data_IF_489357140956
#
_entry.id   IF_489357140956
#
_cell.length_a   1.000
_cell.length_b   1.000
_cell.length_c   1.000
_cell.angle_alpha   90.00
_cell.angle_beta   90.00
_cell.angle_gamma   90.00
#
_symmetry.space_group_name_H-M   'P 1'
#
loop_
_entity.id
_entity.type
_entity.pdbx_description
1 polymer ?
#
# COMPACT_ATOMS: atom_id res chain seq x y z
N UNK A 1 0.14 -8.19 7.33
CA UNK A 1 -1.05 -7.10 7.39
C UNK A 1 -0.76 -5.94 7.06
N UNK A 2 -1.68 -5.54 6.09
CA UNK A 2 -0.98 -4.63 4.63
C UNK A 2 -2.28 -3.47 5.12
N UNK A 3 -1.53 -2.18 4.54
CA UNK A 3 -2.88 -0.96 4.75
C UNK A 3 -2.24 0.09 3.68
N UNK A 4 -3.57 -0.05 2.80
CA UNK A 4 -3.21 0.86 1.99
C UNK A 4 -1.86 0.69 0.70
N UNK A 5 -1.51 -0.89 0.61
CA UNK A 5 -0.68 -1.14 -0.10
C UNK A 5 -0.63 -0.08 -1.75
N UNK A 6 0.72 -0.51 -1.77
CA UNK A 6 1.30 0.05 -3.74
C UNK A 6 1.20 -1.82 -4.09
N UNK A 7 0.95 -1.91 -5.26
CA UNK A 7 0.92 -3.05 -6.03
C UNK A 7 1.67 -2.88 -7.09
N UNK A 8 2.19 -3.91 -8.00
CA UNK A 8 3.00 -4.38 -9.26
C UNK A 8 1.78 -3.50 -10.35
N UNK A 9 2.18 -2.77 -11.41
CA UNK A 9 3.61 -2.58 -11.74
C UNK A 9 4.45 -1.01 -11.23
N UNK A 10 3.23 -0.71 -9.81
CA UNK A 10 3.84 0.84 -9.30
C UNK A 10 3.75 2.20 -10.61
N UNK A 11 2.69 2.05 -10.87
CA UNK A 11 2.31 2.86 -11.83
C UNK A 11 2.39 4.29 -11.12
N UNK A 12 2.56 5.49 -11.89
CA UNK A 12 2.65 6.90 -11.51
C UNK A 12 4.40 7.27 -10.02
N UNK A 13 4.68 6.24 -10.18
CA UNK A 13 6.27 6.25 -9.48
C UNK A 13 7.32 7.26 -10.13
N UNK A 14 7.17 7.53 -11.68
CA UNK A 14 7.58 8.82 -12.60
C UNK A 14 7.68 9.73 -12.02
N UNK A 15 6.45 10.27 -11.28
CA UNK A 15 6.04 11.47 -10.49
C UNK A 15 7.19 12.04 -9.46
N UNK A 16 7.40 10.86 -8.41
CA UNK A 16 8.47 11.36 -7.46
C UNK A 16 10.19 11.59 -8.13
N UNK A 17 10.38 11.23 -9.35
CA UNK A 17 11.76 11.13 -9.68
C UNK A 17 11.66 13.00 -9.75
N UNK A 18 13.42 13.16 -9.30
CA UNK A 18 14.26 14.20 -8.95
C UNK A 18 13.96 14.37 -7.47
N UNK A 19 14.25 15.93 -7.10
CA UNK A 19 14.29 16.12 -6.01
C UNK A 19 13.24 15.93 -4.51
N UNK A 20 12.96 15.39 -3.69
CA UNK A 20 12.11 15.08 -2.86
C UNK A 20 12.54 15.82 -0.99
N UNK A 21 11.35 15.68 -0.33
CA UNK A 21 12.05 16.29 1.15
C UNK A 21 11.16 15.06 1.67
N UNK A 22 11.91 15.03 3.02
CA UNK A 22 11.78 13.82 4.11
C UNK A 22 10.67 14.97 5.16
N UNK A 23 9.28 14.61 5.15
CA UNK A 23 8.52 15.30 5.81
C UNK A 23 8.50 15.43 7.48
N UNK A 24 9.39 14.38 7.94
CA UNK A 24 9.80 14.58 9.68
C UNK A 24 10.91 15.27 9.75
N UNK A 25 11.52 15.06 9.16
CA UNK A 25 13.52 15.77 9.33
C UNK A 25 13.78 16.98 8.13
N UNK A 26 12.60 17.02 7.36
CA UNK A 26 13.44 18.25 6.32
C UNK A 26 14.52 18.14 5.29
N UNK A 27 15.22 16.29 5.90
CA UNK A 27 16.05 16.15 4.70
C UNK A 27 15.68 16.00 2.98
N UNK A 28 16.70 16.16 2.14
CA UNK A 28 16.10 16.28 0.79
C UNK A 28 17.34 14.95 0.30
N UNK A 29 16.32 14.80 -0.89
CA UNK A 29 17.40 13.04 -1.59
C UNK A 29 16.04 13.29 -2.87
N UNK A 30 17.41 12.33 -4.03
CA UNK A 30 17.11 12.60 -5.23
C UNK A 30 16.62 11.05 -5.17
N UNK A 31 15.61 11.08 -6.12
CA UNK A 31 15.28 9.98 -6.81
C UNK A 31 15.11 9.99 -8.22
N UNK A 32 16.12 8.65 -8.32
CA UNK A 32 16.41 8.38 -9.88
C UNK A 32 15.38 7.22 -10.56
N UNK A 33 15.79 7.51 -12.39
CA UNK A 33 15.08 6.10 -13.01
C UNK A 33 15.51 4.72 -12.23
N UNK A 34 17.04 4.81 -12.20
CA UNK A 34 17.51 3.37 -11.73
C UNK A 34 16.95 2.86 -10.43
N UNK A 35 16.74 4.09 -9.18
CA UNK A 35 16.01 3.48 -7.88
C UNK A 35 14.54 3.11 -8.54
N UNK A 36 13.74 3.69 -9.23
CA UNK A 36 12.47 3.04 -9.48
C UNK A 36 12.71 1.44 -10.06
N UNK A 37 13.77 1.84 -11.59
CA UNK A 37 13.65 0.61 -12.13
C UNK A 37 14.09 -0.62 -10.65
N UNK A 38 15.26 -0.37 -9.78
CA UNK A 38 15.30 -1.17 -9.03
C UNK A 38 14.05 -1.94 -8.36
N UNK A 39 13.00 -1.07 -7.51
CA UNK A 39 11.73 -1.31 -6.97
C UNK A 39 11.26 -2.20 -7.94
N UNK A 40 10.88 -1.93 -9.11
CA UNK A 40 10.07 -2.52 -10.14
C UNK A 40 10.39 -4.10 -10.09
N UNK A 41 12.07 -4.21 -9.89
CA UNK A 41 12.62 -5.33 -10.08
C UNK A 41 12.31 -6.43 -8.36
N UNK A 42 12.08 -5.53 -7.31
CA UNK A 42 11.78 -6.79 -6.44
C UNK A 42 10.32 -6.39 -6.37
N UNK A 43 9.03 -6.31 -7.49
CA UNK A 43 7.87 -7.02 -7.33
C UNK A 43 7.80 -8.06 -7.37
N UNK A 44 6.41 -8.83 -6.99
CA UNK A 44 6.09 -10.43 -8.05
C UNK A 44 4.64 -9.78 -8.54
N UNK A 45 4.60 -10.22 -9.95
CA UNK A 45 3.12 -10.12 -10.48
C UNK A 45 2.33 -10.80 -10.26
N UNK A 46 1.90 -12.02 -9.34
CA UNK A 46 1.54 -13.08 -8.41
C UNK A 46 1.81 -12.61 -7.06
N UNK A 47 0.38 -12.73 -6.51
CA UNK A 47 0.76 -12.70 -5.25
C UNK A 47 0.19 -14.28 -4.47
N UNK A 48 0.68 -15.04 -3.26
CA UNK A 48 0.32 -16.27 -3.17
C UNK A 48 0.45 -16.60 -2.02
N UNK A 49 0.61 -15.66 -1.27
CA UNK A 49 0.18 -15.76 0.51
C UNK A 49 -0.77 -15.63 1.26
N UNK A 50 -2.03 -15.54 0.24
CA UNK A 50 -3.09 -15.17 0.25
C UNK A 50 -3.75 -15.40 1.93
N UNK A 51 -3.34 -16.55 2.51
CA UNK A 51 -3.71 -17.25 3.90
C UNK A 51 -3.78 -16.33 4.65
N UNK A 52 -2.12 -15.91 4.81
CA UNK A 52 -1.78 -15.02 5.73
C UNK A 52 -1.52 -13.80 5.62
N UNK A 53 -2.62 -12.99 4.97
CA UNK A 53 -2.59 -11.77 4.49
C UNK A 53 -4.19 -10.96 4.72
N UNK A 54 -4.07 -10.33 5.82
CA UNK A 54 -5.15 -9.15 5.64
C UNK A 54 -4.83 -7.71 5.87
N UNK A 55 -5.48 -7.64 4.30
CA UNK A 55 -5.16 -5.81 3.83
C UNK A 55 -6.48 -4.93 4.07
N UNK A 56 -6.23 -3.85 4.42
CA UNK A 56 -7.32 -3.16 4.62
C UNK A 56 -6.94 -1.79 3.77
N UNK A 57 -7.76 -1.12 2.90
CA UNK A 57 -8.43 -0.46 1.78
C UNK A 57 -9.13 0.36 1.97
N UNK A 58 -8.92 1.90 1.69
CA UNK A 58 -9.85 3.15 1.96
C UNK A 58 -10.52 3.26 0.36
N UNK A 59 -11.63 3.32 0.38
CA UNK A 59 -12.21 3.60 -1.38
C UNK A 59 -11.60 5.00 -1.74
N UNK A 60 -11.24 5.97 -0.49
CA UNK A 60 -11.27 7.59 -0.91
C UNK A 60 -9.48 8.08 -0.98
N UNK A 61 -8.92 6.66 -1.16
CA UNK A 61 -7.13 6.28 -1.45
C UNK A 61 -7.39 7.77 -2.79
N UNK A 62 -6.62 8.65 -2.69
CA UNK A 62 -6.31 9.44 -3.51
C UNK A 62 -4.72 8.89 -4.25
N UNK A 63 -4.18 8.39 -3.85
CA UNK A 63 -3.28 7.81 -4.27
C UNK A 63 -2.49 6.70 -5.17
N UNK A 64 -3.39 5.52 -4.71
CA UNK A 64 -3.53 3.98 -4.86
C UNK A 64 -5.22 4.03 -5.06
N UNK A 65 -4.86 3.09 -6.20
CA UNK A 65 -6.57 2.66 -6.44
C UNK A 65 -6.80 1.11 -5.61
N UNK A 66 -7.98 1.62 -4.57
CA UNK A 66 -8.30 0.18 -4.17
C UNK A 66 -8.42 -1.11 -4.97
N UNK A 67 -9.12 -0.67 -5.86
CA UNK A 67 -10.25 -1.91 -6.85
C UNK A 67 -8.67 -2.58 -7.12
N UNK A 68 -7.67 -1.90 -7.79
CA UNK A 68 -6.44 -3.07 -8.49
C UNK A 68 -6.13 -3.36 -7.27
N UNK A 69 -5.31 -2.96 -6.13
CA UNK A 69 -5.17 -3.42 -4.86
C UNK A 69 -6.11 -4.81 -4.60
N UNK A 70 -7.39 -4.53 -4.52
CA UNK A 70 -8.57 -5.64 -4.11
C UNK A 70 -8.65 -7.07 -4.92
N UNK A 71 -8.41 -6.47 -6.70
CA UNK A 71 -8.13 -7.64 -7.46
C UNK A 71 -6.58 -8.34 -7.20
N UNK A 72 -5.23 -8.17 -6.80
CA UNK A 72 -3.78 -7.93 -7.09
C UNK A 72 -4.04 -9.17 -5.62
N UNK A 73 -5.07 -8.99 -4.83
CA UNK A 73 -4.76 -9.48 -3.58
C UNK A 73 -6.31 -10.43 -2.87
N UNK A 74 -6.90 -10.61 -4.43
CA UNK A 74 -7.94 -11.48 -4.69
C UNK A 74 -7.49 -12.76 -3.99
N UNK A 75 -8.15 -13.27 -2.91
CA UNK A 75 -8.24 -14.82 -2.20
C UNK A 75 -7.98 -14.69 -0.69
N UNK A 76 -7.03 -13.29 -0.48
CA UNK A 76 -6.71 -12.94 0.63
C UNK A 76 -8.26 -12.36 2.18
N UNK A 77 -7.95 -11.86 2.75
CA UNK A 77 -8.86 -11.23 3.72
C UNK A 77 -8.56 -9.80 3.26
N UNK A 78 -9.65 -9.45 3.37
CA UNK A 78 -9.65 -7.97 1.96
C UNK A 78 -10.73 -7.40 2.98
N UNK A 79 -10.19 -6.10 3.68
CA UNK A 79 -11.43 -5.30 4.45
C UNK A 79 -11.48 -3.95 3.80
N UNK A 80 -12.48 -3.54 2.92
CA UNK A 80 -12.77 -2.52 2.33
C UNK A 80 -13.63 -1.70 3.02
N UNK A 81 -12.79 -0.43 3.44
CA UNK A 81 -14.09 1.18 4.34
C UNK A 81 -14.29 1.82 2.93
N UNK A 82 -15.34 2.30 2.62
CA UNK A 82 -15.66 3.35 2.02
C UNK A 82 -15.69 4.72 2.29
N UNK A 83 -14.89 5.43 1.45
CA UNK A 83 -14.37 7.07 2.33
C UNK A 83 -12.75 6.67 2.35
N UNK A 84 -12.49 7.75 3.21
CA UNK A 84 -10.99 7.84 3.82
C UNK A 84 -9.97 8.25 3.25
N UNK A 85 -9.10 7.66 3.20
CA UNK A 85 -8.26 8.24 2.62
C UNK A 85 -6.50 7.44 2.53
N UNK A 86 -5.62 7.72 1.83
CA UNK A 86 -4.20 7.13 1.57
C UNK A 86 -3.71 6.87 2.97
N UNK A 87 -4.34 8.18 4.23
CA UNK A 87 -3.52 7.80 5.66
C UNK A 87 -4.02 6.73 6.19
N UNK A 88 -5.40 6.23 5.86
CA UNK A 88 -6.33 5.20 6.49
C UNK A 88 -6.57 5.62 7.96
N UNK A 89 -7.65 6.28 7.60
CA UNK A 89 -8.44 7.05 9.05
C UNK A 89 -8.72 6.26 9.60
N UNK A 90 -9.42 5.23 9.31
CA UNK A 90 -9.93 4.22 10.45
C UNK A 90 -9.29 3.05 10.78
N UNK A 91 -8.14 3.64 10.86
CA UNK A 91 -7.64 2.63 11.32
C UNK A 91 -7.41 2.30 12.98
N UNK A 92 -7.93 3.12 13.97
CA UNK A 92 -8.60 3.24 15.43
C UNK A 92 -9.62 1.70 15.57
N UNK A 93 -10.93 1.76 14.20
CA UNK A 93 -11.66 0.60 14.18
C UNK A 93 -11.61 -0.36 14.08
N UNK A 94 -10.33 -0.70 13.28
CA UNK A 94 -9.82 -2.22 13.13
C UNK A 94 -8.60 -2.28 13.84
N UNK A 95 -8.37 -2.21 14.54
CA UNK A 95 -7.22 -2.65 16.07
C UNK A 95 -7.76 -4.12 16.88
N UNK A 96 -9.04 -4.19 16.65
CA UNK A 96 -9.81 -5.59 17.31
C UNK A 96 -9.14 -6.51 16.02
N UNK A 97 -9.55 -6.08 15.13
CA UNK A 97 -9.79 -7.35 14.07
C UNK A 97 -7.88 -7.51 13.34
N UNK A 98 -7.23 -6.59 13.82
CA UNK A 98 -5.94 -6.93 13.59
C UNK A 98 -5.20 -7.89 14.56
N UNK A 99 -5.89 -7.63 16.28
CA UNK A 99 -5.19 -8.07 16.89
C UNK A 99 -6.21 -9.59 17.20
N UNK A 100 -7.05 -9.98 16.33
CA UNK A 100 -8.10 -11.42 16.19
C UNK A 100 -7.39 -12.10 14.98
N UNK A 101 -6.35 -11.39 13.76
CA UNK A 101 -5.90 -12.12 12.54
C UNK A 101 -4.62 -12.61 12.91
N UNK A 102 -3.59 -11.69 13.96
CA UNK A 102 -2.47 -12.16 14.37
C UNK A 102 -3.02 -13.19 15.21
N UNK A 103 -4.33 -13.33 16.21
CA UNK A 103 -3.83 -14.73 17.54
C UNK A 103 -3.56 -14.00 18.44
N UNK A 104 -3.57 -13.10 19.27
CA UNK A 104 -3.09 -12.73 20.59
C UNK A 104 -3.97 -12.16 21.17
#
# INVERSE_FOLDING_TARGET
>A
ILINPAIPPLKGFEEYLGENENYSTGEKFIVTKDDIKFLRSLVTKKFNNQKNTLVFLESGDEVLNYVEAAKYFLGSNIDITYGGSHSYESITNKLEKIVRFIGI
#
